data_IF_451712983122
#
_entry.id   IF_451712983122
#
_cell.length_a   1.000
_cell.length_b   1.000
_cell.length_c   1.000
_cell.angle_alpha   90.00
_cell.angle_beta   90.00
_cell.angle_gamma   90.00
#
_symmetry.space_group_name_H-M   'P 1'
#
loop_
_entity.id
_entity.type
_entity.pdbx_description
1 polymer ?
#
# COMPACT_ATOMS: atom_id res chain seq x y z
N UNK A 1 17.72 -14.62 18.86
CA UNK A 1 17.03 -14.71 17.73
C UNK A 1 15.53 -13.73 18.41
N UNK A 2 15.65 -12.73 18.16
CA UNK A 2 14.23 -12.76 19.41
C UNK A 2 13.85 -11.05 18.43
N UNK A 3 12.77 -11.31 17.55
CA UNK A 3 11.78 -9.79 17.47
C UNK A 3 11.31 -9.50 18.30
N UNK A 4 11.84 -8.84 19.25
CA UNK A 4 10.70 -8.58 20.50
C UNK A 4 9.61 -7.30 19.86
N UNK A 5 8.05 -8.14 20.41
CA UNK A 5 7.39 -7.41 20.08
C UNK A 5 6.88 -6.05 21.27
N UNK A 6 6.48 -4.98 21.21
CA UNK A 6 5.73 -4.31 21.72
C UNK A 6 5.03 -2.80 21.66
N UNK A 7 4.05 -2.32 21.28
CA UNK A 7 2.89 -2.27 22.38
C UNK A 7 2.18 -1.42 21.83
N UNK A 8 1.19 -1.93 20.99
CA UNK A 8 -0.06 -1.94 20.11
C UNK A 8 -0.86 -2.91 19.68
N UNK A 9 -1.89 -3.18 19.69
CA UNK A 9 -2.38 -4.39 19.12
C UNK A 9 -2.83 -4.73 18.03
N UNK A 10 -2.25 -4.81 17.16
CA UNK A 10 -2.35 -5.20 15.14
C UNK A 10 -0.87 -6.22 15.06
N UNK A 11 -1.57 -7.76 14.65
CA UNK A 11 -0.80 -8.28 13.66
C UNK A 11 -0.20 -7.00 12.63
N UNK A 12 0.91 -6.63 12.60
CA UNK A 12 1.88 -5.99 11.55
C UNK A 12 2.12 -7.12 10.76
N UNK A 13 0.81 -7.97 10.07
CA UNK A 13 1.42 -9.13 9.12
C UNK A 13 2.06 -8.35 8.17
N UNK A 14 3.61 -8.70 7.79
CA UNK A 14 4.36 -8.08 7.05
C UNK A 14 3.52 -7.38 5.99
N UNK A 15 3.58 -5.83 6.02
CA UNK A 15 2.99 -5.22 4.79
C UNK A 15 3.97 -5.82 3.61
N UNK A 16 4.15 -7.05 2.81
CA UNK A 16 4.87 -7.02 1.25
C UNK A 16 3.99 -6.31 0.22
N UNK A 17 5.37 -6.41 -0.41
CA UNK A 17 4.78 -5.82 -1.36
C UNK A 17 3.97 -6.32 -2.37
N UNK A 18 3.99 -7.71 -2.24
CA UNK A 18 3.02 -8.64 -3.05
C UNK A 18 1.37 -8.36 -2.46
N UNK A 19 1.51 -8.28 -0.96
CA UNK A 19 0.02 -7.88 -1.24
C UNK A 19 -0.61 -7.01 -1.44
N UNK A 20 0.46 -5.72 -1.34
CA UNK A 20 -0.44 -4.46 -1.88
C UNK A 20 -0.72 -4.48 -3.39
N UNK A 21 0.11 -5.19 -4.31
CA UNK A 21 -0.03 -5.31 -5.50
C UNK A 21 -1.70 -6.41 -5.75
N UNK A 22 -1.85 -7.33 -4.62
CA UNK A 22 -2.91 -8.46 -4.77
C UNK A 22 -4.44 -7.16 -4.41
N UNK A 23 -4.09 -6.65 -3.37
CA UNK A 23 -5.11 -5.22 -2.88
C UNK A 23 -5.57 -4.29 -4.36
N UNK A 24 -4.44 -3.95 -5.27
CA UNK A 24 -4.61 -3.39 -6.14
C UNK A 24 -5.46 -4.16 -7.19
N UNK A 25 -5.27 -4.95 -7.41
CA UNK A 25 -5.83 -6.38 -8.25
C UNK A 25 -7.16 -6.74 -8.08
N UNK A 26 -7.28 -6.74 -6.70
CA UNK A 26 -8.75 -6.89 -6.12
C UNK A 26 -9.99 -6.22 -6.08
N UNK A 27 -9.38 -4.93 -6.16
CA UNK A 27 -10.16 -4.00 -6.04
C UNK A 27 -10.93 -3.97 -6.93
N UNK A 28 -12.91 -3.35 -6.67
CA UNK A 28 -13.60 -3.07 -7.25
C UNK A 28 -13.39 -1.78 -8.29
N UNK A 29 -12.58 -0.85 -8.05
CA UNK A 29 -12.00 0.16 -8.87
C UNK A 29 -10.68 0.35 -9.73
N UNK A 30 -10.44 0.99 -10.38
CA UNK A 30 -9.32 0.43 -11.40
C UNK A 30 -8.33 1.36 -10.38
N UNK A 31 -8.23 2.42 -10.10
CA UNK A 31 -7.17 3.00 -9.14
C UNK A 31 -7.51 2.98 -7.24
N UNK A 32 -6.32 3.14 -6.60
CA UNK A 32 -6.60 2.92 -5.52
C UNK A 32 -5.73 4.76 -4.58
N UNK A 33 -6.10 4.54 -3.82
CA UNK A 33 -5.27 5.99 -2.96
C UNK A 33 -4.48 4.93 -2.01
N UNK A 34 -3.57 5.69 -1.51
CA UNK A 34 -2.51 4.89 -0.17
C UNK A 34 -3.67 5.38 0.91
N UNK A 35 -4.60 5.98 1.04
CA UNK A 35 -5.57 5.53 2.19
C UNK A 35 -6.32 4.17 1.90
N UNK A 36 -6.92 3.90 0.67
CA UNK A 36 -7.55 2.32 0.79
C UNK A 36 -6.89 1.56 0.80
N UNK A 37 -5.63 1.47 0.33
CA UNK A 37 -4.66 0.22 0.52
C UNK A 37 -4.15 0.21 2.03
N UNK A 38 -4.32 1.07 2.61
CA UNK A 38 -3.81 1.20 4.33
C UNK A 38 -5.41 0.68 4.58
N UNK A 39 -6.04 1.04 4.65
CA UNK A 39 -7.43 0.45 5.34
C UNK A 39 -7.90 -0.80 5.11
N UNK A 40 -7.18 -1.74 3.42
CA UNK A 40 -7.52 -2.71 2.98
C UNK A 40 -6.16 -3.41 3.96
N UNK A 41 -5.32 -2.94 4.30
CA UNK A 41 -4.58 -4.22 4.42
C UNK A 41 -4.16 -3.45 6.59
N UNK A 42 -5.16 -3.05 6.74
CA UNK A 42 -4.78 -2.57 7.98
C UNK A 42 -3.84 -1.85 8.73
N UNK A 43 -3.33 -1.26 7.65
CA UNK A 43 -2.22 -0.60 8.50
C UNK A 43 -2.31 1.04 8.36
N UNK A 44 -0.89 1.67 8.39
CA UNK A 44 -1.17 3.35 8.57
C UNK A 44 -1.01 3.70 7.08
N UNK A 45 -1.24 4.43 6.61
CA UNK A 45 -1.30 5.47 5.03
C UNK A 45 -0.07 5.46 5.02
N UNK A 46 0.96 5.98 6.10
CA UNK A 46 2.43 6.18 5.63
C UNK A 46 3.23 4.95 5.22
N UNK A 47 2.69 3.71 5.73
CA UNK A 47 3.10 2.43 5.80
C UNK A 47 2.92 1.97 4.37
N UNK A 48 1.72 2.25 3.71
CA UNK A 48 1.30 1.77 2.64
C UNK A 48 2.23 3.22 1.60
N UNK A 49 2.20 4.00 1.84
CA UNK A 49 2.85 5.20 1.28
C UNK A 49 3.97 4.73 0.34
N UNK A 50 4.54 4.17 2.01
CA UNK A 50 6.24 4.20 1.63
C UNK A 50 5.91 2.83 0.80
N UNK A 51 5.17 1.25 0.62
CA UNK A 51 5.32 0.50 -0.05
C UNK A 51 4.90 0.44 -1.41
N UNK A 52 3.89 1.70 -1.81
CA UNK A 52 3.49 1.91 -3.30
C UNK A 52 4.29 2.91 -3.61
N UNK A 53 5.53 3.82 -2.74
CA UNK A 53 6.72 4.37 -3.65
C UNK A 53 7.61 3.12 -4.47
N UNK A 54 7.87 2.64 -3.04
CA UNK A 54 9.32 1.13 -4.22
C UNK A 54 8.58 0.42 -4.73
N UNK A 55 7.26 -0.24 -4.84
CA UNK A 55 6.97 -0.55 -6.25
C UNK A 55 7.04 0.01 -7.26
N UNK A 56 6.92 1.65 -7.14
CA UNK A 56 6.59 2.49 -8.19
C UNK A 56 8.43 2.71 -9.12
N UNK A 57 8.68 2.73 -7.90
CA UNK A 57 10.64 2.59 -8.46
C UNK A 57 10.88 1.12 -8.85
N UNK A 58 10.70 0.00 -8.42
CA UNK A 58 10.38 -0.90 -9.12
C UNK A 58 9.93 -0.87 -10.68
N UNK A 59 8.49 -0.48 -10.70
CA UNK A 59 7.90 -0.53 -12.30
C UNK A 59 6.34 -1.03 -12.21
N UNK A 60 6.29 -1.42 -11.01
CA UNK A 60 5.26 -2.98 -10.84
C UNK A 60 3.70 -2.22 -10.30
N UNK A 61 3.77 -0.82 -9.69
CA UNK A 61 2.49 -0.28 -10.08
C UNK A 61 2.77 1.45 -10.62
N UNK A 62 1.70 1.80 -11.39
CA UNK A 62 1.51 3.50 -11.84
C UNK A 62 1.46 4.52 -10.71
N UNK A 63 1.28 5.75 -10.83
CA UNK A 63 1.31 6.69 -10.04
C UNK A 63 0.45 7.95 -10.63
N UNK A 64 -0.28 8.61 -10.29
CA UNK A 64 -0.70 9.27 -10.56
C UNK A 64 -1.45 10.20 -9.69
N UNK A 65 -1.06 12.00 -9.88
CA UNK A 65 -1.87 12.92 -9.10
C UNK A 65 -3.14 13.37 -9.58
N UNK A 66 -4.11 13.55 -9.05
CA UNK A 66 -5.55 13.30 -9.61
C UNK A 66 -5.95 14.99 -8.69
N UNK A 67 -4.82 16.03 -8.50
CA UNK A 67 -5.53 17.16 -8.13
C UNK A 67 -4.58 17.67 -6.98
N UNK A 68 -4.82 18.48 -6.45
CA UNK A 68 -3.48 18.90 -5.33
C UNK A 68 -3.42 18.76 -4.13
N UNK A 69 -3.81 17.39 -3.82
CA UNK A 69 -3.75 16.29 -2.48
C UNK A 69 -3.92 15.03 -2.59
N UNK A 70 -4.62 14.80 -3.90
CA UNK A 70 -4.69 13.26 -4.03
C UNK A 70 -4.16 12.56 -5.19
N UNK A 71 -3.57 11.22 -4.77
CA UNK A 71 -2.44 10.57 -5.30
C UNK A 71 -3.31 9.19 -5.53
N UNK A 72 -3.40 8.86 -6.74
CA UNK A 72 -3.97 7.66 -7.00
C UNK A 72 -2.56 6.29 -7.42
N UNK A 73 -2.98 5.02 -7.29
CA UNK A 73 -2.11 4.13 -7.41
C UNK A 73 -2.93 2.87 -8.37
N UNK A 74 -2.09 2.64 -9.11
CA UNK A 74 -2.64 1.30 -9.68
C UNK A 74 -1.45 -0.17 -9.95
N UNK A 75 -2.17 -1.03 -10.69
CA UNK A 75 -0.67 -2.16 -10.95
C UNK A 75 -0.34 -2.10 -12.32
N UNK A 76 1.03 -2.04 -12.50
CA UNK A 76 1.27 -1.63 -13.71
C UNK A 76 0.82 -2.98 -14.61
N UNK A 77 1.16 -3.26 -15.89
CA UNK A 77 0.81 -4.43 -16.69
C UNK A 77 2.01 -5.02 -16.90
#
# INVERSE_FOLDING_TARGET
MDRERDDQGRYSTQITPERVLTVLSEADTPVLTAKQVADALGCSSEAARQKLQALHEDGDVGKMSVGARAVVWWKAE
#
